data_IF_742420557977
#
_entry.id   IF_742420557977
#
_cell.length_a   1.000
_cell.length_b   1.000
_cell.length_c   1.000
_cell.angle_alpha   90.00
_cell.angle_beta   90.00
_cell.angle_gamma   90.00
#
_symmetry.space_group_name_H-M   'P 1'
#
loop_
_entity.id
_entity.type
_entity.pdbx_description
1 polymer ?
#
# COMPACT_ATOMS: atom_id res chain seq x y z
N UNK A 1 -16.65 4.67 11.34
CA UNK A 1 -15.58 5.34 11.01
C UNK A 1 -14.45 4.02 10.38
N UNK A 2 -14.01 4.43 9.35
CA UNK A 2 -13.00 3.49 8.84
C UNK A 2 -11.24 3.66 9.71
N UNK A 3 -11.07 2.45 9.97
CA UNK A 3 -9.51 1.86 10.59
C UNK A 3 -8.71 2.33 8.76
N UNK A 4 -7.44 3.01 9.53
CA UNK A 4 -6.36 3.18 8.34
C UNK A 4 -6.38 1.92 7.33
N UNK A 5 -6.22 0.50 7.79
CA UNK A 5 -5.77 -0.73 7.49
C UNK A 5 -7.37 -1.41 6.69
N UNK A 6 -8.77 -0.62 6.90
CA UNK A 6 -9.86 -0.96 5.43
C UNK A 6 -9.54 0.28 4.66
N UNK A 7 -9.39 1.20 5.03
CA UNK A 7 -8.86 3.09 3.80
C UNK A 7 -8.26 2.06 3.14
N UNK A 8 -6.95 1.16 3.22
CA UNK A 8 -5.76 0.79 2.50
C UNK A 8 -6.51 -0.70 1.42
N UNK A 9 -6.85 -1.75 2.45
CA UNK A 9 -7.65 -2.62 1.59
C UNK A 9 -8.58 -1.92 0.73
N UNK A 10 -9.47 -1.51 1.13
CA UNK A 10 -10.50 -0.90 -0.17
C UNK A 10 -9.38 -0.43 -0.94
N UNK A 11 -8.78 0.51 -0.48
CA UNK A 11 -8.25 1.33 -2.26
C UNK A 11 -7.83 -0.07 -2.85
N UNK A 12 -6.72 -0.90 -2.36
CA UNK A 12 -6.22 -2.23 -3.20
C UNK A 12 -7.23 -3.00 -3.79
N UNK A 13 -8.76 -3.46 -3.03
CA UNK A 13 -9.40 -3.65 -3.78
C UNK A 13 -9.57 -3.01 -4.72
N UNK A 14 -10.45 -1.91 -5.30
CA UNK A 14 -11.13 -0.96 -6.12
C UNK A 14 -9.78 -0.32 -7.46
N UNK A 15 -8.05 -0.32 -6.68
CA UNK A 15 -7.80 -0.07 -8.10
C UNK A 15 -6.22 -0.73 -8.12
N UNK A 16 -6.16 -1.84 -7.40
CA UNK A 16 -5.39 -3.04 -7.20
C UNK A 16 -4.18 -3.01 -6.44
N UNK A 17 -3.41 -1.38 -6.66
CA UNK A 17 -2.10 -1.40 -6.18
C UNK A 17 -2.19 0.07 -5.63
N UNK A 18 -1.22 0.51 -4.63
CA UNK A 18 -0.94 1.85 -3.83
C UNK A 18 0.34 2.20 -3.61
N UNK A 19 1.34 3.17 -3.75
CA UNK A 19 2.30 3.73 -3.25
C UNK A 19 2.08 4.53 -1.96
N UNK A 20 3.33 4.39 -0.80
CA UNK A 20 3.45 5.21 -0.18
C UNK A 20 2.89 6.82 -0.61
N UNK A 21 3.76 7.17 -1.47
CA UNK A 21 3.06 8.67 -2.02
C UNK A 21 1.16 8.79 -2.42
N UNK A 22 0.86 8.02 -3.29
CA UNK A 22 -0.62 8.14 -3.18
C UNK A 22 -1.52 7.92 -2.05
N UNK A 23 -0.60 6.97 -0.94
CA UNK A 23 -1.30 6.64 0.46
C UNK A 23 -1.41 8.14 1.27
N UNK A 24 -0.57 8.65 1.09
CA UNK A 24 -0.50 10.27 2.02
C UNK A 24 -1.52 11.01 0.81
N UNK A 25 -0.95 11.53 -0.11
CA UNK A 25 -2.01 12.24 -0.83
C UNK A 25 -3.41 12.22 -0.45
N UNK A 26 -3.96 11.26 -1.01
CA UNK A 26 -5.33 10.80 -0.75
C UNK A 26 -6.00 10.24 0.65
N UNK A 27 -5.08 9.64 1.84
CA UNK A 27 -5.73 9.12 2.78
C UNK A 27 -4.77 9.93 4.13
N UNK A 28 -3.78 10.58 3.70
CA UNK A 28 -2.96 11.10 4.68
C UNK A 28 -2.16 9.74 5.61
N UNK A 29 -2.30 9.26 5.55
CA UNK A 29 -1.45 7.77 5.78
C UNK A 29 0.38 7.64 5.41
N UNK A 30 0.68 7.53 6.87
CA UNK A 30 2.31 7.67 6.98
C UNK A 30 3.35 6.68 6.54
N UNK A 31 2.51 5.38 7.28
CA UNK A 31 3.33 4.20 7.46
C UNK A 31 2.35 3.24 6.80
N UNK A 32 2.15 3.42 5.31
CA UNK A 32 1.26 2.36 4.72
C UNK A 32 2.11 0.85 4.88
N UNK A 33 3.55 1.13 4.75
CA UNK A 33 4.08 -0.28 5.17
C UNK A 33 3.94 -1.25 6.18
N UNK A 34 3.07 -0.13 7.53
CA UNK A 34 2.80 -0.89 8.72
C UNK A 34 1.58 -1.58 8.52
N UNK A 35 0.64 -1.02 7.61
CA UNK A 35 -0.51 -0.97 7.34
C UNK A 35 -1.05 -2.59 6.59
N UNK A 36 -0.10 -2.58 5.63
CA UNK A 36 0.04 -4.07 4.73
C UNK A 36 0.58 -4.68 5.30
N UNK A 37 1.81 -5.20 6.61
CA UNK A 37 2.28 -5.89 7.09
C UNK A 37 0.46 -6.44 7.84
N UNK A 38 0.05 -5.83 8.93
CA UNK A 38 -1.13 -5.88 9.38
C UNK A 38 -1.79 -6.49 8.61
N UNK A 39 -2.33 -5.73 7.40
CA UNK A 39 -2.89 -6.51 6.24
C UNK A 39 -2.43 -8.27 5.66
N UNK A 40 -1.15 -8.72 5.71
CA UNK A 40 -0.55 -9.61 4.96
C UNK A 40 -1.14 -10.51 6.42
N UNK A 41 -0.64 -10.16 7.59
CA UNK A 41 -1.45 -11.33 8.98
C UNK A 41 -2.40 -11.40 9.22
N UNK A 42 -2.99 -11.31 8.01
CA UNK A 42 -4.57 -11.18 8.28
C UNK A 42 -5.18 -11.80 7.07
N UNK A 43 -4.05 -12.67 6.08
CA UNK A 43 -4.65 -13.60 4.94
C UNK A 43 -4.17 -12.58 4.19
N UNK A 44 -4.48 -11.64 3.72
CA UNK A 44 -3.75 -10.77 2.82
C UNK A 44 -2.77 -10.72 1.42
N UNK A 45 -3.05 -11.38 0.40
CA UNK A 45 -1.97 -11.62 -0.11
C UNK A 45 -1.70 -10.87 -1.28
N UNK A 46 -0.59 -9.98 -0.62
CA UNK A 46 -0.11 -8.61 -1.18
C UNK A 46 1.13 -8.29 -1.52
N UNK A 47 1.84 -8.26 -2.53
CA UNK A 47 3.64 -8.23 -3.62
C UNK A 47 3.63 -6.86 -3.16
N UNK A 48 5.24 -6.69 -2.87
CA UNK A 48 5.79 -5.76 -3.09
C UNK A 48 6.88 -5.66 -4.12
N UNK A 49 6.55 -4.28 -5.57
CA UNK A 49 7.26 -4.06 -6.37
C UNK A 49 8.23 -2.85 -5.77
N UNK A 50 9.64 -2.92 -6.39
CA UNK A 50 9.73 -2.27 -6.02
C UNK A 50 10.52 -1.30 -7.15
N UNK A 51 10.13 0.22 -7.40
CA UNK A 51 10.36 0.81 -8.41
C UNK A 51 11.97 1.53 -7.72
N UNK A 52 12.58 1.31 -9.20
CA UNK A 52 14.02 2.42 -9.10
C UNK A 52 13.73 3.72 -9.59
N UNK A 53 13.73 5.07 -9.29
CA UNK A 53 14.09 6.13 -10.08
C UNK A 53 15.42 6.93 -10.90
N UNK A 54 15.06 7.62 -11.14
CA UNK A 54 16.62 8.15 -12.42
C UNK A 54 17.31 8.24 -11.43
N UNK A 55 17.61 9.25 -10.58
CA UNK A 55 17.93 9.90 -9.43
C UNK A 55 18.18 9.14 -7.75
N UNK A 56 18.28 7.59 -8.61
CA UNK A 56 18.55 6.56 -7.58
C UNK A 56 17.59 6.33 -6.53
N UNK A 57 16.75 7.15 -6.32
CA UNK A 57 15.50 6.51 -4.92
C UNK A 57 15.01 5.48 -5.25
N UNK A 58 14.73 4.99 -4.51
CA UNK A 58 13.41 3.36 -4.84
C UNK A 58 12.57 3.68 -3.72
N UNK A 59 11.48 3.50 -4.26
CA UNK A 59 10.30 3.22 -3.69
C UNK A 59 9.41 1.85 -3.94
N UNK A 60 8.20 1.62 -3.08
CA UNK A 60 7.40 0.51 -3.14
C UNK A 60 6.00 0.95 -3.69
N UNK A 61 5.83 -0.09 -4.39
CA UNK A 61 4.41 -0.40 -5.14
C UNK A 61 3.76 -1.36 -4.50
N UNK A 62 2.61 -1.38 -3.64
CA UNK A 62 2.06 -2.65 -3.05
C UNK A 62 0.97 -3.07 -4.27
N UNK A 63 0.81 -4.16 -4.36
CA UNK A 63 -0.40 -4.88 -5.36
C UNK A 63 -0.53 -5.94 -4.36
N UNK A 64 -2.25 -6.23 -4.79
CA UNK A 64 -3.15 -6.92 -4.37
C UNK A 64 -2.53 -8.27 -5.30
N UNK A 65 -2.37 -9.25 -4.91
CA UNK A 65 -2.33 -10.71 -5.27
C UNK A 65 -3.62 -11.18 -5.31
N UNK A 66 -4.32 -11.63 -5.82
CA UNK A 66 -5.45 -12.75 -6.44
C UNK A 66 -5.37 -13.98 -6.16
#
# INVERSE_FOLDING_TARGET
MKSQNQIVLSHLVNYGSITQKQCWDMYRIERLSARIYDLKRRGKSISAIYHRLDNGCRYAEYVLSN
#
